data_IF_271413630176
#
_entry.id   IF_271413630176
#
_cell.length_a   1.000
_cell.length_b   1.000
_cell.length_c   1.000
_cell.angle_alpha   90.00
_cell.angle_beta   90.00
_cell.angle_gamma   90.00
#
_symmetry.space_group_name_H-M   'P 1'
#
loop_
_entity.id
_entity.type
_entity.pdbx_description
1 polymer ?
#
# COMPACT_ATOMS: atom_id res chain seq x y z
N UNK A 1 -7.42 15.59 -12.07
CA UNK A 1 -8.16 14.93 -11.11
C UNK A 1 -7.67 14.34 -10.39
N UNK A 2 -8.24 13.87 -9.03
CA UNK A 2 -7.21 13.35 -7.63
C UNK A 2 -8.27 11.91 -7.40
N UNK A 3 -6.69 11.66 -7.65
CA UNK A 3 -7.14 9.74 -7.42
C UNK A 3 -6.96 9.59 -5.80
N UNK A 4 -7.29 8.21 -5.53
CA UNK A 4 -7.98 7.57 -3.97
C UNK A 4 -6.01 6.69 -4.30
N UNK A 5 -5.25 7.32 -3.19
CA UNK A 5 -3.70 6.45 -3.12
C UNK A 5 -3.79 6.02 -2.13
N UNK A 6 -2.99 4.66 -1.53
CA UNK A 6 -2.54 3.90 -0.58
C UNK A 6 -0.94 4.03 -0.81
N UNK A 7 -0.42 4.92 0.30
CA UNK A 7 1.02 4.25 0.75
C UNK A 7 1.14 3.32 1.76
N UNK A 8 2.12 2.68 1.30
CA UNK A 8 2.19 1.24 2.16
C UNK A 8 3.93 0.89 2.32
N UNK A 9 4.20 0.40 4.00
CA UNK A 9 5.61 0.51 4.33
C UNK A 9 5.89 -0.96 4.01
N UNK A 10 6.72 -0.91 3.16
CA UNK A 10 7.97 -2.14 2.60
C UNK A 10 8.97 -2.33 4.21
N UNK A 11 8.91 -1.15 5.36
CA UNK A 11 10.26 -1.47 5.69
C UNK A 11 10.52 -3.21 6.50
N UNK A 12 9.52 -3.75 6.79
CA UNK A 12 9.56 -4.80 7.53
C UNK A 12 9.88 -6.30 6.22
N UNK A 13 9.77 -5.93 5.01
CA UNK A 13 9.11 -6.67 4.02
C UNK A 13 9.91 -6.33 2.99
N UNK A 14 11.04 -5.49 2.89
CA UNK A 14 11.64 -5.57 1.66
C UNK A 14 13.11 -4.81 1.70
N UNK A 15 14.09 -5.75 1.52
CA UNK A 15 15.69 -5.15 1.88
C UNK A 15 15.72 -4.15 0.98
N UNK A 16 16.80 -3.45 0.89
CA UNK A 16 17.31 -2.46 0.07
C UNK A 16 17.85 -3.15 -1.18
N UNK A 17 18.09 -2.75 -2.30
CA UNK A 17 18.67 -3.68 -3.05
C UNK A 17 17.96 -4.68 -3.96
N UNK A 18 16.98 -5.07 -3.31
CA UNK A 18 16.00 -6.20 -3.59
C UNK A 18 15.64 -5.82 -5.55
N UNK A 19 14.81 -6.78 -6.01
CA UNK A 19 14.12 -6.41 -7.05
C UNK A 19 12.86 -5.81 -7.48
N UNK A 20 12.33 -5.23 -8.62
CA UNK A 20 11.35 -4.53 -8.80
C UNK A 20 10.20 -5.41 -7.88
N UNK A 21 10.14 -6.97 -8.55
CA UNK A 21 8.96 -7.83 -8.52
C UNK A 21 9.34 -8.11 -6.77
N UNK A 22 10.27 -8.25 -6.01
CA UNK A 22 10.20 -8.43 -5.02
C UNK A 22 9.59 -7.21 -3.79
N UNK A 23 9.86 -6.12 -4.57
CA UNK A 23 9.32 -4.62 -3.98
C UNK A 23 8.12 -4.46 -4.69
N UNK A 24 7.14 -4.77 -5.04
CA UNK A 24 5.79 -5.45 -5.92
C UNK A 24 5.09 -6.57 -4.81
N UNK A 25 5.69 -7.84 -4.27
CA UNK A 25 5.36 -8.56 -3.61
C UNK A 25 5.09 -8.06 -2.31
N UNK A 26 6.39 -7.51 -1.92
CA UNK A 26 6.14 -6.89 -0.43
C UNK A 26 5.31 -5.76 -0.07
N UNK A 27 4.84 -5.01 -1.45
CA UNK A 27 3.61 -3.89 -1.30
C UNK A 27 2.39 -4.47 -1.62
N UNK A 28 1.87 -5.51 -2.13
CA UNK A 28 0.71 -6.18 -2.18
C UNK A 28 0.60 -6.71 -1.09
N UNK A 29 1.39 -6.99 -0.25
CA UNK A 29 1.17 -7.99 0.96
C UNK A 29 -0.13 -7.10 2.17
N UNK A 30 -0.33 -8.54 2.76
CA UNK A 30 -1.88 -7.90 3.76
C UNK A 30 -1.77 -6.79 4.53
N UNK A 31 -2.42 -5.89 4.43
CA UNK A 31 -2.46 -4.20 5.38
C UNK A 31 -3.79 -4.33 6.07
N UNK A 32 -3.38 -3.74 7.42
CA UNK A 32 -4.98 -3.68 8.11
C UNK A 32 -5.67 -2.63 8.17
N UNK A 33 -6.42 -2.61 6.66
CA UNK A 33 -7.37 -1.83 6.75
C UNK A 33 -9.05 -2.57 5.87
N UNK A 34 -10.20 -1.79 5.79
CA UNK A 34 -11.22 -2.62 5.88
C UNK A 34 -11.46 -2.61 4.53
N UNK A 35 -11.45 -3.68 3.78
CA UNK A 35 -12.37 -3.77 2.12
C UNK A 35 -12.84 -2.53 1.67
N UNK A 36 -14.09 -2.48 2.47
CA UNK A 36 -14.47 -0.90 2.15
C UNK A 36 -13.57 0.70 1.64
N UNK A 37 -12.46 0.66 2.97
CA UNK A 37 -11.79 1.84 2.95
C UNK A 37 -11.15 1.73 1.73
N UNK A 38 -11.18 0.57 1.05
CA UNK A 38 -9.87 0.61 -0.53
C UNK A 38 -10.58 0.06 -1.71
N UNK A 39 -11.89 -0.26 -1.34
CA UNK A 39 -12.25 -0.76 -2.52
C UNK A 39 -12.03 0.14 -4.50
N UNK A 40 -12.16 1.48 -4.13
CA UNK A 40 -11.91 2.31 -5.09
C UNK A 40 -10.40 3.26 -4.95
N UNK A 41 -9.33 2.09 -4.49
CA UNK A 41 -8.07 2.91 -4.57
C UNK A 41 -7.14 2.66 -5.95
N UNK A 42 -6.79 3.62 -6.08
CA UNK A 42 -6.38 3.50 -8.00
C UNK A 42 -5.06 3.37 -7.85
N UNK A 43 -4.08 3.68 -7.10
CA UNK A 43 -3.08 3.89 -6.97
C UNK A 43 -2.40 3.33 -5.32
N UNK A 44 -1.20 2.49 -5.58
CA UNK A 44 -0.49 1.77 -4.44
C UNK A 44 1.40 2.66 -4.32
N UNK A 45 1.36 3.05 -3.31
CA UNK A 45 2.76 3.13 -3.08
C UNK A 45 3.70 2.33 -2.37
N UNK A 46 4.83 2.17 -2.56
CA UNK A 46 5.72 1.36 -1.66
C UNK A 46 6.54 2.62 -0.62
N UNK A 47 6.16 2.47 0.04
CA UNK A 47 6.78 3.65 1.14
C UNK A 47 8.27 2.62 2.29
N UNK A 48 9.73 2.94 2.16
CA UNK A 48 10.47 2.88 2.76
C UNK A 48 11.50 3.70 3.38
N UNK A 49 11.88 3.71 4.82
CA UNK A 49 12.37 4.59 5.33
C UNK A 49 11.89 6.10 5.23
N UNK A 50 10.28 5.92 4.94
CA UNK A 50 9.38 7.58 4.86
C UNK A 50 10.10 7.92 3.74
N UNK A 51 10.55 7.26 2.71
CA UNK A 51 10.53 7.93 1.06
C UNK A 51 10.04 6.63 0.15
N UNK A 52 8.84 7.29 -0.59
CA UNK A 52 8.15 6.49 -1.98
C UNK A 52 9.50 5.48 -2.77
N UNK A 53 9.17 4.70 -3.20
CA UNK A 53 10.63 3.65 -3.39
C UNK A 53 9.70 2.77 -5.42
N UNK A 54 8.56 3.14 -4.72
CA UNK A 54 7.94 2.36 -6.31
C UNK A 54 6.23 3.02 -5.95
N UNK A 55 5.57 2.76 -7.64
CA UNK A 55 4.27 2.65 -7.28
C UNK A 55 3.67 1.65 -8.84
N UNK A 56 2.04 1.27 -8.34
CA UNK A 56 1.51 0.67 -8.92
C UNK A 56 0.52 1.07 -9.25
N UNK A 57 -0.90 0.94 -10.32
CA UNK A 57 -2.15 1.13 -10.59
C UNK A 57 -2.52 0.07 -9.41
N UNK A 58 -3.66 0.03 -9.28
CA UNK A 58 -4.19 -1.14 -8.38
C UNK A 58 -5.79 -1.84 -9.40
N UNK A 59 -5.62 -2.60 -9.26
CA UNK A 59 -6.42 -3.26 -10.34
C UNK A 59 -7.38 -4.41 -9.57
N UNK A 60 -7.37 -4.25 -8.30
CA UNK A 60 -8.24 -5.05 -7.68
C UNK A 60 -7.70 -5.06 -6.04
N UNK A 61 -9.06 -4.96 -5.39
CA UNK A 61 -8.48 -5.59 -4.07
C UNK A 61 -9.40 -6.79 -3.30
N UNK A 62 -8.76 -7.53 -2.42
CA UNK A 62 -8.87 -8.79 -1.50
C UNK A 62 -9.03 -8.83 -0.35
N UNK A 63 -9.73 -9.64 0.41
CA UNK A 63 -9.33 -10.40 1.89
C UNK A 63 -8.33 -11.27 1.54
N UNK A 64 -6.96 -10.77 2.70
CA UNK A 64 -5.63 -11.92 2.76
C UNK A 64 -6.54 -12.78 3.32
N UNK A 65 -5.59 -14.00 3.70
CA UNK A 65 -5.40 -14.99 4.71
C UNK A 65 -4.81 -14.39 5.76
N UNK A 66 -4.23 -13.60 5.98
CA UNK A 66 -3.48 -13.13 6.94
C UNK A 66 -4.73 -11.72 7.55
N UNK A 67 -4.74 -12.06 9.31
CA UNK A 67 -5.19 -11.09 10.47
C UNK A 67 -5.00 -10.08 10.74
N UNK A 68 -5.36 -9.21 11.26
CA UNK A 68 -4.93 -8.46 12.20
C UNK A 68 -6.10 -8.36 13.44
N UNK A 69 -5.59 -7.80 14.78
CA UNK A 69 -6.72 -8.04 15.87
C UNK A 69 -6.79 -6.53 16.30
N UNK A 70 -8.10 -6.27 15.89
CA UNK A 70 -9.09 -5.34 16.86
C UNK A 70 -9.19 -5.34 18.31
N UNK A 71 -9.84 -4.66 18.78
CA UNK A 71 -10.93 -4.22 19.67
C UNK A 71 -12.28 -5.10 19.89
N UNK A 72 -12.91 -5.54 18.83
CA UNK A 72 -13.43 -6.38 18.36
C UNK A 72 -13.68 -7.83 17.83
N UNK A 73 -11.85 -8.48 17.82
CA UNK A 73 -11.63 -9.74 17.25
C UNK A 73 -10.72 -9.24 16.12
N UNK A 74 -10.24 -10.59 15.54
CA UNK A 74 -9.25 -10.53 14.37
C UNK A 74 -10.09 -10.22 13.03
N UNK A 75 -9.40 -9.62 12.17
CA UNK A 75 -10.29 -8.84 11.00
C UNK A 75 -9.12 -9.16 10.09
N UNK A 76 -9.60 -9.69 9.24
CA UNK A 76 -8.65 -9.90 7.81
C UNK A 76 -7.88 -8.49 7.25
N UNK A 77 -6.87 -8.97 7.04
CA UNK A 77 -6.35 -7.91 6.54
C UNK A 77 -6.71 -7.95 4.73
N UNK A 78 -6.10 -6.78 4.46
CA UNK A 78 -6.45 -6.55 2.85
C UNK A 78 -4.83 -6.55 1.84
N UNK A 79 -5.12 -7.34 0.69
CA UNK A 79 -4.09 -7.04 -0.42
C UNK A 79 -4.80 -6.31 -1.54
N UNK A 80 -3.87 -5.94 -2.31
CA UNK A 80 -4.21 -5.38 -3.77
C UNK A 80 -3.24 -5.85 -4.99
N UNK A 81 -4.60 -6.22 -5.89
CA UNK A 81 -3.76 -6.86 -7.30
C UNK A 81 -3.06 -5.64 -7.73
N UNK A 82 -1.75 -6.04 -8.18
CA UNK A 82 -0.99 -4.53 -8.84
C UNK A 82 -1.31 -4.93 -10.35
N UNK A 83 -1.57 -3.90 -11.15
CA UNK A 83 -1.47 -3.61 -12.54
C UNK A 83 0.26 -3.47 -13.05
N UNK A 84 0.24 -2.19 -13.73
CA UNK A 84 1.22 -1.82 -14.48
C UNK A 84 1.62 -0.39 -13.33
N UNK A 85 2.86 -0.47 -13.81
CA UNK A 85 3.86 0.22 -13.10
C UNK A 85 4.16 2.02 -13.00
N UNK A 86 3.77 2.42 -11.82
CA UNK A 86 3.31 4.24 -12.46
C UNK A 86 4.83 4.79 -11.99
N UNK A 87 4.71 5.53 -12.85
CA UNK A 87 5.92 7.30 -12.39
C UNK A 87 5.63 7.95 -10.97
N UNK A 88 6.49 7.83 -9.97
CA UNK A 88 6.57 8.65 -8.98
C UNK A 88 6.75 10.22 -9.72
N UNK A 89 5.27 10.91 -9.49
CA UNK A 89 5.31 12.21 -9.56
C UNK A 89 5.62 12.91 -8.46
N UNK A 90 5.34 14.13 -8.48
CA UNK A 90 5.48 14.52 -6.72
C UNK A 90 4.58 14.61 -5.86
N UNK A 91 3.66 14.08 -6.30
CA UNK A 91 2.14 14.45 -5.37
C UNK A 91 2.44 12.68 -4.92
N UNK A 92 2.76 11.87 -5.44
CA UNK A 92 3.08 10.44 -4.71
C UNK A 92 4.51 10.61 -4.01
N UNK A 93 5.42 11.21 -4.03
CA UNK A 93 6.81 11.72 -3.25
C UNK A 93 6.59 11.83 -2.32
N UNK A 94 5.25 13.22 -1.81
CA UNK A 94 5.19 13.34 -0.79
C UNK A 94 4.18 12.57 0.02
N UNK A 95 4.80 11.22 1.05
CA UNK A 95 4.71 10.72 2.07
C UNK A 95 3.70 11.16 2.85
N UNK A 96 2.30 11.00 3.28
CA UNK A 96 1.73 11.78 4.38
C UNK A 96 1.73 11.77 5.48
N UNK A 97 1.92 12.76 6.19
CA UNK A 97 2.37 12.88 7.87
C UNK A 97 1.63 11.97 8.84
N UNK A 98 0.72 11.76 8.61
CA UNK A 98 -0.31 10.83 9.16
C UNK A 98 -0.02 9.11 8.75
N UNK A 99 1.18 8.89 8.42
CA UNK A 99 1.87 7.40 8.19
C UNK A 99 2.58 6.92 9.14
N UNK A 100 1.80 6.58 9.82
CA UNK A 100 1.95 6.26 10.98
C UNK A 100 1.87 4.18 11.83
N UNK A 101 1.20 3.95 10.72
CA UNK A 101 0.45 2.43 10.68
C UNK A 101 0.69 1.46 9.90
N UNK A 102 1.65 1.27 9.13
CA UNK A 102 2.35 0.43 7.55
C UNK A 102 1.15 1.04 6.67
N UNK A 103 -0.02 1.63 6.90
CA UNK A 103 -0.49 2.07 5.58
C UNK A 103 -1.25 3.42 5.37
N UNK A 104 -1.37 4.38 4.73
CA UNK A 104 -2.71 5.16 4.91
C UNK A 104 -2.88 5.60 3.56
N UNK A 105 -4.11 6.18 3.22
CA UNK A 105 -4.80 6.52 1.94
C UNK A 105 -4.88 7.95 1.81
N UNK A 106 -4.57 8.64 0.76
CA UNK A 106 -4.62 10.28 0.49
C UNK A 106 -5.28 10.47 -0.70
N UNK A 107 -6.32 11.58 -0.86
CA UNK A 107 -6.60 11.32 -2.43
C UNK A 107 -5.78 12.59 -2.50
N UNK A 108 -4.77 12.44 -3.79
CA UNK A 108 -3.61 13.07 -4.87
C UNK A 108 -3.85 13.29 -6.14
#
# INVERSE_FOLDING_TARGET
MTRKTIFVSVNDSYALGGSMTQLAWAAHAGWPRTFASCEDVQVLVAVKDKMSIGAWSVIGVYLSKETYTTPGGDRPRIAFALGESVPLDPTLHNVPSEFRRGCVIAER
#
